data_IF_938620603992
#
_entry.id   IF_938620603992
#
_cell.length_a   1.000
_cell.length_b   1.000
_cell.length_c   1.000
_cell.angle_alpha   90.00
_cell.angle_beta   90.00
_cell.angle_gamma   90.00
#
_symmetry.space_group_name_H-M   'P 1'
#
loop_
_entity.id
_entity.type
_entity.pdbx_description
1 polymer ?
#
# COMPACT_ATOMS: atom_id res chain seq x y z
N UNK A 1 2.88 -14.68 -14.25
CA UNK A 1 2.72 -13.51 -13.23
C UNK A 1 2.75 -14.02 -11.51
N UNK A 2 3.77 -13.15 -11.35
CA UNK A 2 3.79 -13.84 -9.78
C UNK A 2 2.84 -13.49 -8.64
N UNK A 3 2.43 -14.58 -7.31
CA UNK A 3 1.54 -14.19 -7.07
C UNK A 3 2.21 -13.17 -5.72
N UNK A 4 1.27 -12.49 -5.22
CA UNK A 4 1.39 -11.51 -4.22
C UNK A 4 1.35 -11.69 -3.26
N UNK A 5 2.18 -12.08 -2.13
CA UNK A 5 1.91 -12.28 -0.40
C UNK A 5 1.12 -10.99 -0.01
N UNK A 6 -0.10 -11.29 0.93
CA UNK A 6 -0.85 -10.47 1.43
C UNK A 6 0.30 -9.88 2.57
N UNK A 7 0.30 -8.45 2.99
CA UNK A 7 1.08 -7.18 3.69
C UNK A 7 0.94 -8.20 5.38
N UNK A 8 1.96 -8.18 6.07
CA UNK A 8 2.19 -8.71 7.14
C UNK A 8 2.82 -7.76 7.86
N UNK A 9 2.83 -7.73 9.25
CA UNK A 9 3.01 -7.07 10.27
C UNK A 9 4.91 -7.60 10.22
N UNK A 10 5.54 -8.21 10.11
CA UNK A 10 6.87 -8.66 9.62
C UNK A 10 7.51 -8.33 8.68
N UNK A 11 6.87 -7.54 7.77
CA UNK A 11 7.16 -6.88 6.51
C UNK A 11 7.43 -5.46 6.59
N UNK A 12 6.73 -4.92 7.98
CA UNK A 12 6.58 -3.41 7.88
C UNK A 12 7.66 -2.23 7.92
N UNK A 13 8.84 -3.17 8.94
CA UNK A 13 9.90 -3.04 8.90
C UNK A 13 10.69 -2.83 7.79
N UNK A 14 10.74 -3.82 6.44
CA UNK A 14 11.66 -3.44 5.50
C UNK A 14 10.96 -2.67 4.67
N UNK A 15 9.52 -2.26 4.67
CA UNK A 15 9.18 -1.68 3.98
C UNK A 15 9.08 -0.34 4.46
N UNK A 16 9.36 0.35 5.62
CA UNK A 16 9.68 1.37 6.25
C UNK A 16 10.94 1.61 5.42
N UNK A 17 12.29 1.07 5.67
CA UNK A 17 13.48 0.80 5.60
C UNK A 17 13.33 1.23 4.05
N UNK A 18 12.93 0.59 3.12
CA UNK A 18 12.83 0.86 1.09
C UNK A 18 11.83 2.20 0.95
N UNK A 19 10.69 2.50 2.38
CA UNK A 19 10.08 3.88 1.71
C UNK A 19 11.37 5.14 1.92
N UNK A 20 12.14 5.18 3.39
CA UNK A 20 12.98 5.71 3.28
C UNK A 20 14.12 6.39 2.99
N UNK A 21 14.87 5.07 1.77
CA UNK A 21 15.67 5.22 0.64
C UNK A 21 15.59 6.34 -0.24
N UNK A 22 14.01 6.53 -0.45
CA UNK A 22 13.54 7.29 -1.09
C UNK A 22 13.29 9.05 -0.88
N UNK A 23 13.66 9.43 0.72
CA UNK A 23 13.20 10.45 1.72
C UNK A 23 11.87 10.66 1.93
N UNK A 24 11.82 11.23 3.32
CA UNK A 24 10.41 11.25 4.05
C UNK A 24 9.45 11.89 3.50
N UNK A 25 8.69 12.03 2.97
CA UNK A 25 7.60 13.33 2.90
C UNK A 25 7.74 12.96 0.94
N UNK A 26 8.87 12.67 0.72
CA UNK A 26 8.83 12.49 -1.27
C UNK A 26 7.96 11.62 -1.78
N UNK A 27 7.24 12.54 -2.52
CA UNK A 27 5.89 11.90 -3.66
C UNK A 27 6.53 10.90 -4.51
N UNK A 28 5.99 9.34 -3.87
CA UNK A 28 6.12 8.51 -4.84
C UNK A 28 5.12 8.43 -5.49
N UNK A 29 5.12 8.82 -6.58
CA UNK A 29 3.87 8.45 -7.98
C UNK A 29 3.90 6.97 -8.12
N UNK A 30 2.56 6.54 -7.89
CA UNK A 30 2.26 5.30 -8.06
C UNK A 30 1.96 4.46 -6.93
N UNK A 31 2.45 5.01 -5.38
CA UNK A 31 2.38 4.28 -3.98
C UNK A 31 1.07 4.37 -3.56
N UNK A 32 0.13 4.99 -4.54
CA UNK A 32 -1.63 5.28 -4.09
C UNK A 32 -1.02 5.98 -2.46
N UNK A 33 -0.29 6.33 -1.67
CA UNK A 33 -0.34 6.96 -0.39
C UNK A 33 -0.58 8.54 -0.64
N UNK A 34 -1.67 9.48 0.23
CA UNK A 34 -1.56 10.11 0.66
C UNK A 34 -0.68 10.69 1.43
N UNK A 35 -1.05 12.42 1.50
CA UNK A 35 0.26 13.40 2.45
C UNK A 35 -0.20 12.87 3.56
N UNK A 36 -1.63 12.33 4.38
CA UNK A 36 -2.39 12.56 5.31
C UNK A 36 -2.35 11.14 5.70
N UNK A 37 -1.96 10.22 5.01
CA UNK A 37 -1.65 8.72 5.49
C UNK A 37 -0.79 8.36 6.55
N UNK A 38 -1.49 8.06 7.46
CA UNK A 38 -0.34 7.62 9.17
C UNK A 38 0.02 5.95 8.61
N UNK A 39 1.76 5.91 7.76
CA UNK A 39 1.97 4.99 7.62
C UNK A 39 3.13 4.87 8.82
N UNK A 40 3.45 4.86 9.72
CA UNK A 40 4.55 5.29 10.86
C UNK A 40 3.48 4.50 11.77
N UNK A 41 2.81 4.02 11.58
CA UNK A 41 1.48 3.58 13.18
C UNK A 41 1.42 2.27 12.39
N UNK A 42 1.84 1.23 13.12
CA UNK A 42 1.52 -0.18 12.51
C UNK A 42 0.20 -0.73 12.79
N UNK A 43 -1.06 0.27 13.27
CA UNK A 43 -2.36 0.18 13.54
C UNK A 43 -2.66 0.40 12.22
N UNK A 44 -1.85 1.36 11.00
CA UNK A 44 -2.78 1.28 10.01
C UNK A 44 -2.50 0.19 9.12
N UNK A 45 -1.76 -0.54 9.21
CA UNK A 45 -1.97 -1.40 7.92
C UNK A 45 -2.68 -2.87 8.18
N UNK A 46 -3.19 -2.82 9.79
CA UNK A 46 -4.01 -4.11 9.92
C UNK A 46 -6.13 -3.33 9.12
N UNK A 47 -5.79 -2.21 9.05
CA UNK A 47 -7.14 -1.26 8.44
C UNK A 47 -7.31 -1.05 7.12
N UNK A 48 -5.82 -1.55 6.40
CA UNK A 48 -5.93 -1.44 5.17
C UNK A 48 -6.70 -2.41 4.24
N UNK A 49 -7.87 -2.18 4.72
CA UNK A 49 -9.14 -2.89 3.81
C UNK A 49 -8.27 -3.60 2.53
N UNK A 50 -9.00 -4.94 2.16
CA UNK A 50 -8.62 -5.84 0.99
C UNK A 50 -9.07 -4.79 -0.38
N UNK A 51 -7.94 -4.69 -0.99
CA UNK A 51 -8.25 -3.43 -2.33
C UNK A 51 -9.55 -4.50 -3.07
N UNK A 52 -10.83 -3.46 -3.23
CA UNK A 52 -12.01 -4.45 -3.61
C UNK A 52 -11.73 -4.87 -5.40
N UNK A 53 -11.95 -5.59 -5.48
CA UNK A 53 -11.59 -6.53 -7.00
C UNK A 53 -11.85 -5.53 -7.96
N UNK A 54 -10.72 -5.09 -8.66
CA UNK A 54 -11.41 -4.62 -10.12
C UNK A 54 -12.68 -5.43 -10.68
N UNK A 55 -13.37 -4.20 -10.29
CA UNK A 55 -14.59 -4.09 -11.06
C UNK A 55 -14.85 -3.99 -12.62
N UNK A 56 -14.33 -4.80 -13.43
CA UNK A 56 -14.52 -4.93 -14.60
C UNK A 56 -15.87 -4.59 -14.75
N UNK A 57 -16.16 -3.86 -15.17
CA UNK A 57 -17.38 -3.06 -15.74
C UNK A 57 -18.47 -3.87 -16.70
N UNK A 58 -18.98 -4.73 -16.67
CA UNK A 58 -19.55 -5.29 -17.61
C UNK A 58 -21.06 -4.48 -18.08
N UNK A 59 -20.98 -3.73 -18.54
CA UNK A 59 -21.77 -2.70 -18.87
C UNK A 59 -22.36 -3.34 -20.52
N UNK A 60 -23.81 -3.26 -20.20
CA UNK A 60 -24.19 -4.40 -21.80
C UNK A 60 -23.76 -3.76 -23.30
N UNK A 61 -23.44 -4.14 -23.80
CA UNK A 61 -23.08 -4.31 -25.03
C UNK A 61 -24.50 -3.56 -26.45
#
# INVERSE_FOLDING_TARGET
MPELIAPTIELYASWLDARDEWGRGTHQDGSGLRPSDDVDTTGALGAMLPFPPATHGTGPR
#
